data_IF_070962200658
#
_entry.id   IF_070962200658
#
_cell.length_a   1.000
_cell.length_b   1.000
_cell.length_c   1.000
_cell.angle_alpha   90.00
_cell.angle_beta   90.00
_cell.angle_gamma   90.00
#
_symmetry.space_group_name_H-M   'P 1'
#
loop_
_entity.id
_entity.type
_entity.pdbx_description
1 polymer ?
#
# COMPACT_ATOMS: atom_id res chain seq x y z
N UNK A 1 -14.41 15.77 18.90
CA UNK A 1 -14.00 14.72 17.90
C UNK A 1 -13.31 13.59 18.84
N UNK A 2 -13.46 12.61 18.88
CA UNK A 2 -12.31 11.42 19.27
C UNK A 2 -11.09 11.61 18.99
N UNK A 3 -10.10 11.70 20.11
CA UNK A 3 -8.46 12.29 19.50
C UNK A 3 -8.30 11.02 18.39
N UNK A 4 -8.72 9.95 18.23
CA UNK A 4 -8.48 9.31 17.18
C UNK A 4 -8.56 9.34 15.88
N UNK A 5 -9.93 10.05 15.71
CA UNK A 5 -10.51 10.79 14.94
C UNK A 5 -9.65 12.15 13.99
N UNK A 6 -8.95 12.95 14.59
CA UNK A 6 -8.27 14.12 13.93
C UNK A 6 -6.97 12.94 13.78
N UNK A 7 -6.70 12.34 14.44
CA UNK A 7 -5.33 11.37 13.55
C UNK A 7 -5.81 11.13 12.38
N UNK A 8 -6.58 10.57 12.10
CA UNK A 8 -6.84 9.93 10.71
C UNK A 8 -7.33 10.93 10.03
N UNK A 9 -7.85 12.37 10.32
CA UNK A 9 -7.97 13.71 9.83
C UNK A 9 -6.62 13.84 8.65
N UNK A 10 -5.71 14.12 10.44
CA UNK A 10 -4.54 14.87 9.68
C UNK A 10 -3.73 13.67 8.35
N UNK A 11 -3.80 12.54 8.77
CA UNK A 11 -3.13 11.59 7.97
C UNK A 11 -3.90 11.96 6.41
N UNK A 12 -4.97 11.87 6.55
CA UNK A 12 -6.00 11.71 4.75
C UNK A 12 -5.63 13.06 4.51
N UNK A 13 -5.33 14.26 5.33
CA UNK A 13 -5.09 15.80 4.69
C UNK A 13 -3.74 15.96 4.50
N UNK A 14 -2.64 14.84 5.15
CA UNK A 14 -1.41 14.89 4.42
C UNK A 14 -1.37 13.23 3.29
N UNK A 15 -2.29 12.87 3.00
CA UNK A 15 -2.34 12.10 2.06
C UNK A 15 -1.95 12.53 0.94
N UNK A 16 -2.66 13.91 0.25
CA UNK A 16 -2.31 14.79 -0.47
C UNK A 16 -1.35 15.13 -1.48
N UNK A 17 -0.47 15.37 -0.54
CA UNK A 17 0.90 15.51 -0.57
C UNK A 17 1.79 14.56 -0.36
N UNK A 18 1.62 13.32 0.35
CA UNK A 18 2.63 11.87 0.22
C UNK A 18 2.13 11.68 -1.47
N UNK A 19 0.94 11.23 -1.60
CA UNK A 19 0.83 10.98 -3.27
C UNK A 19 1.21 11.61 -4.28
N UNK A 20 1.56 13.23 -4.33
CA UNK A 20 1.84 14.78 -5.01
C UNK A 20 3.53 13.91 -5.05
N UNK A 21 4.47 13.52 -4.34
CA UNK A 21 5.30 12.82 -4.25
C UNK A 21 5.79 11.63 -4.89
N UNK A 22 5.16 10.80 -4.38
CA UNK A 22 4.83 9.63 -4.93
C UNK A 22 4.59 9.71 -6.81
N UNK A 23 4.11 10.89 -7.23
CA UNK A 23 3.75 11.13 -8.58
C UNK A 23 5.43 11.49 -9.02
N UNK A 24 5.73 12.36 -8.41
CA UNK A 24 6.88 13.39 -8.74
C UNK A 24 8.14 11.78 -9.24
N UNK A 25 8.36 11.02 -8.18
CA UNK A 25 9.41 10.04 -8.16
C UNK A 25 9.44 9.31 -9.74
N UNK A 26 8.56 9.52 -10.61
CA UNK A 26 8.56 8.87 -11.75
C UNK A 26 8.79 7.38 -11.88
N UNK A 27 9.19 6.53 -12.77
CA UNK A 27 9.15 5.33 -13.08
C UNK A 27 10.73 4.69 -12.07
N UNK A 28 10.61 3.94 -11.34
CA UNK A 28 10.82 2.56 -10.60
C UNK A 28 12.05 2.11 -11.49
N UNK A 29 11.40 1.48 -12.76
CA UNK A 29 12.37 0.89 -13.82
C UNK A 29 12.12 -0.68 -13.30
N UNK A 30 12.93 -1.65 -13.40
CA UNK A 30 12.99 -3.01 -13.32
C UNK A 30 12.83 -3.14 -12.11
N UNK A 31 13.01 -2.62 -11.37
CA UNK A 31 13.19 -2.43 -9.36
C UNK A 31 11.82 -3.14 -8.74
N UNK A 32 12.40 -4.52 -8.39
CA UNK A 32 11.18 -5.42 -8.34
C UNK A 32 9.85 -4.42 -6.79
N UNK A 33 9.07 -4.84 -6.81
CA UNK A 33 8.26 -3.65 -5.73
C UNK A 33 6.82 -4.97 -5.26
N UNK A 34 6.52 -5.10 -4.26
CA UNK A 34 5.53 -5.65 -3.62
C UNK A 34 4.70 -4.53 -2.85
N UNK A 35 3.72 -4.34 -3.45
CA UNK A 35 2.82 -3.24 -2.44
C UNK A 35 1.61 -4.07 -1.91
N UNK A 36 1.46 -4.13 -0.62
CA UNK A 36 0.21 -4.53 0.31
C UNK A 36 -0.77 -3.85 0.83
N UNK A 37 -2.38 -4.12 0.54
CA UNK A 37 -3.12 -3.19 0.99
C UNK A 37 -3.57 -4.69 1.75
N UNK A 38 -4.60 -3.76 3.01
CA UNK A 38 -5.43 -4.36 4.00
C UNK A 38 -6.73 -4.96 3.61
N UNK A 39 -7.38 -5.88 3.83
CA UNK A 39 -8.59 -5.99 2.70
C UNK A 39 -10.12 -5.27 3.59
N UNK A 40 -9.82 -4.96 4.94
CA UNK A 40 -10.22 -3.85 5.11
C UNK A 40 -10.90 -2.00 4.37
N UNK A 41 -9.69 -1.80 3.84
CA UNK A 41 -9.73 -0.75 2.57
C UNK A 41 -10.64 -1.31 1.92
N UNK A 42 -10.82 -2.24 1.39
CA UNK A 42 -11.69 -2.29 -0.27
C UNK A 42 -12.89 -3.30 0.42
N UNK A 43 -12.91 -3.07 1.26
CA UNK A 43 -14.43 -4.18 2.40
C UNK A 43 -15.13 -2.76 2.93
N UNK A 44 -16.70 -3.59 3.10
CA UNK A 44 -17.44 -2.37 3.92
C UNK A 44 -17.88 -1.42 2.82
N UNK A 45 -18.39 -0.54 3.44
CA UNK A 45 -18.23 1.38 2.91
C UNK A 45 -17.26 1.71 2.53
N UNK A 46 -17.38 1.60 0.63
CA UNK A 46 -16.25 2.35 0.42
C UNK A 46 -16.66 4.08 0.44
N UNK A 47 -15.94 4.73 1.54
CA UNK A 47 -15.46 5.99 1.39
C UNK A 47 -14.12 6.37 0.32
N UNK A 48 -14.36 8.20 0.44
CA UNK A 48 -13.43 8.43 -0.94
C UNK A 48 -12.09 7.83 -0.97
N UNK A 49 -12.20 8.22 0.72
CA UNK A 49 -10.12 7.65 1.39
C UNK A 49 -10.09 6.64 1.02
N UNK A 50 -10.78 5.57 1.05
CA UNK A 50 -10.52 4.13 1.16
C UNK A 50 -10.43 3.90 0.22
N UNK A 51 -11.28 4.33 -1.03
CA UNK A 51 -10.76 4.10 -2.65
C UNK A 51 -9.20 5.22 -3.48
N UNK A 52 -9.47 6.15 -2.56
CA UNK A 52 -7.96 6.90 -2.99
C UNK A 52 -7.05 6.19 -2.37
N UNK A 53 -6.60 5.68 -1.09
CA UNK A 53 -5.68 4.77 -1.03
C UNK A 53 -5.94 3.36 -1.40
N UNK A 54 -6.66 2.81 -1.47
CA UNK A 54 -6.30 1.71 -2.52
C UNK A 54 -5.90 1.96 -3.88
N UNK A 55 -6.27 3.10 -4.51
CA UNK A 55 -6.08 3.94 -5.93
C UNK A 55 -4.29 3.62 -5.86
N UNK A 56 -3.94 4.63 -4.94
CA UNK A 56 -2.34 5.34 -4.42
C UNK A 56 -1.59 3.81 -4.73
N UNK A 57 -2.20 2.63 -3.60
CA UNK A 57 -1.04 1.69 -3.49
C UNK A 57 -0.84 0.82 -5.07
N UNK A 58 -1.92 0.98 -6.20
CA UNK A 58 -2.32 0.45 -7.11
C UNK A 58 -1.04 1.06 -7.69
N UNK A 59 -1.38 2.81 -8.23
CA UNK A 59 -0.72 3.58 -8.51
C UNK A 59 0.85 3.05 -8.39
N UNK A 60 1.40 3.11 -7.02
CA UNK A 60 2.83 2.76 -6.31
C UNK A 60 3.41 1.48 -7.20
N UNK A 61 2.26 0.37 -7.04
CA UNK A 61 2.61 -0.78 -7.67
C UNK A 61 3.29 -0.68 -9.15
N UNK A 62 2.63 0.37 -10.16
CA UNK A 62 2.86 0.78 -11.28
C UNK A 62 4.43 1.54 -11.56
N UNK A 63 4.61 1.68 -10.64
CA UNK A 63 5.95 2.66 -11.09
C UNK A 63 6.64 1.81 -11.28
N UNK A 64 7.01 0.46 -11.16
CA UNK A 64 7.34 -0.31 -11.23
C UNK A 64 7.11 -1.11 -12.52
N UNK A 65 7.85 -1.56 -13.30
CA UNK A 65 7.58 -2.79 -14.56
C UNK A 65 7.39 -4.45 -13.69
N UNK A 66 8.39 -4.47 -12.83
CA UNK A 66 8.01 -5.56 -12.14
C UNK A 66 7.21 -5.51 -10.87
N UNK A 67 6.41 -4.58 -10.89
CA UNK A 67 5.45 -4.46 -9.32
C UNK A 67 4.13 -5.39 -9.31
N UNK A 68 3.83 -5.67 -8.22
CA UNK A 68 2.90 -5.84 -7.85
C UNK A 68 1.75 -5.47 -6.99
N UNK A 69 0.36 -5.77 -6.64
CA UNK A 69 -0.37 -5.34 -5.80
C UNK A 69 -1.24 -6.22 -4.81
N UNK A 70 -1.12 -6.09 -3.90
CA UNK A 70 -1.44 -7.43 -3.20
C UNK A 70 -3.07 -6.90 -2.57
N UNK A 71 -3.96 -7.60 -2.26
CA UNK A 71 -4.90 -7.29 -1.10
C UNK A 71 -5.01 -8.77 0.18
N UNK A 72 -4.44 -8.32 1.39
CA UNK A 72 -4.34 -8.92 2.26
C UNK A 72 -5.31 -9.29 3.22
N UNK A 73 -6.49 -10.50 2.97
CA UNK A 73 -7.56 -11.22 3.55
C UNK A 73 -7.08 -10.69 5.09
N UNK A 74 -8.50 -10.32 5.53
CA UNK A 74 -8.08 -10.70 6.96
C UNK A 74 -7.24 -9.95 7.91
N UNK A 75 -7.11 -8.67 7.42
CA UNK A 75 -5.92 -7.97 8.24
C UNK A 75 -6.73 -6.01 8.11
N UNK A 76 -6.20 -5.34 8.61
CA UNK A 76 -6.62 -3.93 8.98
C UNK A 76 -4.89 -3.22 8.44
N UNK A 77 -5.80 -2.05 8.34
CA UNK A 77 -4.18 -1.05 8.27
C UNK A 77 -2.79 -0.69 9.28
N UNK A 78 -3.37 -1.16 10.53
CA UNK A 78 -2.74 -1.48 11.69
C UNK A 78 -2.11 -3.00 11.94
N UNK A 79 -3.22 -3.68 11.40
CA UNK A 79 -3.12 -5.02 12.10
C UNK A 79 -2.20 -6.37 10.63
N UNK A 80 -2.11 -5.34 9.58
CA UNK A 80 -1.34 -5.86 8.58
C UNK A 80 0.32 -6.21 8.96
N UNK A 81 1.25 -5.37 9.35
CA UNK A 81 2.39 -5.34 9.14
C UNK A 81 2.34 -5.86 10.74
N UNK A 82 1.77 -6.45 11.53
CA UNK A 82 1.68 -6.85 13.15
C UNK A 82 1.08 -8.64 13.15
N UNK A 83 0.07 -8.86 12.47
CA UNK A 83 -0.66 -9.66 12.26
C UNK A 83 -0.47 -10.81 11.85
N UNK A 84 -0.23 -10.03 9.87
CA UNK A 84 0.49 -10.81 9.02
C UNK A 84 1.21 -10.92 8.81
N UNK A 85 2.49 -11.36 9.87
CA UNK A 85 3.80 -11.42 9.35
C UNK A 85 4.08 -12.34 8.51
N UNK A 86 3.43 -13.42 8.14
CA UNK A 86 3.28 -14.57 6.78
C UNK A 86 3.40 -13.67 5.28
N UNK A 87 2.53 -12.59 5.75
CA UNK A 87 2.30 -11.99 4.17
C UNK A 87 2.81 -11.31 4.04
N UNK A 88 3.74 -10.45 4.86
CA UNK A 88 5.15 -9.61 4.43
C UNK A 88 5.88 -10.21 4.06
N UNK A 89 6.29 -10.99 5.14
CA UNK A 89 7.35 -12.43 4.67
C UNK A 89 7.90 -12.88 3.26
N UNK A 90 6.65 -13.14 3.06
CA UNK A 90 6.07 -13.74 1.35
C UNK A 90 6.00 -12.25 0.29
N UNK A 91 5.74 -11.55 0.43
CA UNK A 91 6.00 -9.93 0.05
C UNK A 91 7.64 -9.78 -0.31
N UNK A 92 8.13 -10.07 1.05
CA UNK A 92 9.81 -9.68 1.04
C UNK A 92 10.48 -10.81 0.13
N UNK A 93 10.28 -12.32 0.59
CA UNK A 93 10.51 -13.42 -0.38
C UNK A 93 10.42 -13.36 -1.99
N UNK A 94 9.44 -12.43 -1.79
CA UNK A 94 8.95 -12.48 -3.70
C UNK A 94 9.83 -11.26 -4.30
N UNK A 95 10.22 -10.21 -3.84
CA UNK A 95 11.29 -8.98 -4.34
C UNK A 95 11.97 -9.51 -4.08
N UNK A 96 13.07 -10.32 -3.30
CA UNK A 96 14.11 -10.48 -3.16
C UNK A 96 14.57 -11.97 -4.22
N UNK A 97 13.35 -13.06 -4.42
CA UNK A 97 13.34 -13.72 -5.72
C UNK A 97 13.68 -12.93 -6.84
N UNK A 98 12.79 -12.05 -6.77
CA UNK A 98 12.94 -11.51 -8.40
C UNK A 98 14.32 -10.47 -8.50
N UNK A 99 14.99 -10.54 -7.62
CA UNK A 99 16.30 -10.10 -8.27
C UNK A 99 17.42 -11.20 -8.06
N UNK A 100 16.88 -12.47 -8.22
CA UNK A 100 18.08 -13.49 -8.27
C UNK A 100 17.59 -14.35 -9.71
N UNK A 101 17.30 -13.40 -10.46
CA UNK A 101 16.77 -14.19 -11.96
C UNK A 101 17.31 -13.16 -13.40
N UNK A 102 17.99 -11.85 -12.60
CA UNK A 102 18.44 -11.03 -13.95
C UNK A 102 20.20 -11.07 -13.97
#
# INVERSE_FOLDING_TARGET
LPAEYEAAYREAAAFEQIAAVATEAGSLGELPLVVLTADDWTTGEQTPMKRDFVALHRELAALSSRGSHQIVDGSTHISLPILRADAVAAAVATALASERVS
#
